data_IF_170924554635
#
_entry.id   IF_170924554635
#
_cell.length_a   1.000
_cell.length_b   1.000
_cell.length_c   1.000
_cell.angle_alpha   90.00
_cell.angle_beta   90.00
_cell.angle_gamma   90.00
#
_symmetry.space_group_name_H-M   'P 1'
#
loop_
_entity.id
_entity.type
_entity.pdbx_description
1 polymer ?
#
# COMPACT_ATOMS: atom_id res chain seq x y z
N UNK A 1 -5.47 -1.02 -25.33
CA UNK A 1 -4.53 -0.06 -25.72
C UNK A 1 -4.09 0.41 -24.09
N UNK A 2 -3.40 0.30 -23.76
CA UNK A 2 -2.84 0.91 -22.11
C UNK A 2 -2.20 1.53 -22.54
N UNK A 3 -2.36 3.10 -21.99
CA UNK A 3 -1.83 4.54 -21.97
C UNK A 3 -0.80 4.62 -20.90
N UNK A 4 0.55 3.85 -21.16
CA UNK A 4 2.05 4.07 -20.30
C UNK A 4 2.19 5.91 -19.66
N UNK A 5 1.66 6.46 -20.51
CA UNK A 5 1.83 8.14 -20.23
C UNK A 5 1.18 8.66 -19.17
N UNK A 6 0.12 8.25 -19.26
CA UNK A 6 -1.13 9.29 -18.38
C UNK A 6 -0.29 8.59 -16.77
N UNK A 7 -0.19 7.93 -16.24
CA UNK A 7 0.66 7.34 -14.77
C UNK A 7 1.40 8.35 -14.46
N UNK A 8 2.24 8.68 -15.15
CA UNK A 8 3.49 9.56 -14.85
C UNK A 8 3.16 11.02 -14.93
N UNK A 9 1.90 11.35 -15.66
CA UNK A 9 1.28 12.64 -15.34
C UNK A 9 0.61 12.57 -13.74
N UNK A 10 0.32 11.34 -13.56
CA UNK A 10 -0.68 11.47 -12.17
C UNK A 10 0.60 11.24 -10.92
N UNK A 11 1.31 10.74 -10.89
CA UNK A 11 2.31 10.81 -10.00
C UNK A 11 2.91 12.36 -10.33
N UNK A 12 3.12 12.94 -11.26
CA UNK A 12 4.18 14.19 -11.15
C UNK A 12 2.75 15.16 -10.35
N UNK A 13 1.38 14.76 -10.89
CA UNK A 13 0.16 16.20 -10.46
C UNK A 13 0.22 16.11 -9.21
N UNK A 14 0.33 14.97 -8.39
CA UNK A 14 0.10 14.41 -6.57
C UNK A 14 0.98 14.57 -5.82
N UNK A 15 2.38 14.46 -6.67
CA UNK A 15 4.09 15.25 -6.18
C UNK A 15 3.65 16.71 -6.19
N UNK A 16 3.55 17.44 -6.95
CA UNK A 16 3.12 19.20 -6.80
C UNK A 16 2.06 19.46 -5.82
N UNK A 17 0.90 18.34 -6.02
CA UNK A 17 -0.36 18.75 -4.86
C UNK A 17 0.44 18.69 -3.29
N UNK A 18 1.36 17.40 -2.87
CA UNK A 18 2.14 17.26 -1.95
C UNK A 18 3.26 18.53 -1.52
N UNK A 19 4.03 19.19 -2.79
CA UNK A 19 5.00 19.90 -2.69
C UNK A 19 4.04 21.60 -1.98
N UNK A 20 2.98 21.76 -3.01
CA UNK A 20 1.99 22.65 -2.38
C UNK A 20 0.95 22.47 -0.86
N UNK A 21 2.27 21.17 -0.56
CA UNK A 21 1.70 21.80 1.23
C UNK A 21 -0.24 20.61 1.71
N UNK A 22 -0.32 20.51 0.40
CA UNK A 22 -1.68 18.97 0.92
C UNK A 22 -0.69 17.82 1.01
N UNK A 23 -0.95 17.26 2.12
CA UNK A 23 0.37 16.05 2.91
C UNK A 23 -0.88 15.22 3.19
N UNK A 24 -1.88 14.39 2.18
CA UNK A 24 -3.00 13.57 2.98
C UNK A 24 -3.07 11.84 3.30
N UNK A 25 -3.03 11.35 3.66
CA UNK A 25 -3.45 9.80 3.42
C UNK A 25 -3.95 9.30 2.23
N UNK A 26 -4.69 9.78 1.77
CA UNK A 26 -4.98 9.64 0.67
C UNK A 26 -4.19 9.90 -0.69
N UNK A 27 -3.61 11.41 -0.50
CA UNK A 27 -2.76 11.70 -1.00
C UNK A 27 -1.84 10.49 -1.69
N UNK A 28 -0.70 10.56 -0.50
CA UNK A 28 0.01 8.82 -0.61
C UNK A 28 0.19 7.97 -0.55
N UNK A 29 -1.78 7.61 -0.50
CA UNK A 29 -1.88 5.84 -1.06
C UNK A 29 -2.20 6.14 -2.51
N UNK A 30 -2.85 7.54 -3.22
CA UNK A 30 -2.42 7.45 -3.99
C UNK A 30 -1.16 7.27 -5.55
N UNK A 31 -0.43 7.85 -4.36
CA UNK A 31 0.79 8.21 -5.56
C UNK A 31 1.52 6.42 -5.45
N UNK A 32 1.34 5.86 -4.06
CA UNK A 32 2.01 4.47 -4.19
C UNK A 32 1.56 3.53 -4.99
N UNK A 33 0.15 3.59 -5.44
CA UNK A 33 -0.47 2.91 -6.16
C UNK A 33 0.00 3.20 -7.77
N UNK A 34 0.55 4.45 -7.92
CA UNK A 34 0.81 4.46 -9.09
C UNK A 34 2.23 3.81 -9.41
N UNK A 35 2.80 4.41 -8.61
CA UNK A 35 4.47 3.80 -8.33
C UNK A 35 4.10 2.05 -8.19
N UNK A 36 3.33 1.46 -7.92
CA UNK A 36 3.64 0.24 -7.95
C UNK A 36 3.38 0.10 -9.38
N UNK A 37 2.50 0.65 -10.09
CA UNK A 37 2.34 0.16 -11.58
C UNK A 37 3.14 0.51 -12.45
N UNK A 38 3.93 1.30 -12.07
CA UNK A 38 5.26 1.75 -12.44
C UNK A 38 6.34 0.52 -12.28
N UNK A 39 5.89 -0.76 -11.52
CA UNK A 39 7.15 -1.57 -11.17
C UNK A 39 8.34 -0.97 -9.90
N UNK A 40 7.54 0.71 -9.16
CA UNK A 40 8.47 0.79 -8.59
C UNK A 40 8.25 1.05 -7.32
N UNK A 41 8.41 -0.73 -7.21
CA UNK A 41 7.39 -1.04 -5.27
C UNK A 41 8.31 -0.62 -3.89
N UNK A 42 9.64 -0.43 -4.16
CA UNK A 42 10.22 0.40 -3.29
C UNK A 42 9.92 1.59 -2.62
N UNK A 43 9.67 2.22 -3.93
CA UNK A 43 9.24 3.80 -3.73
C UNK A 43 7.54 4.51 -3.06
N UNK A 44 6.88 3.02 -3.83
CA UNK A 44 5.62 2.87 -3.20
C UNK A 44 5.26 2.64 -2.27
N UNK A 45 6.25 1.89 -1.72
CA UNK A 45 6.19 1.43 0.29
C UNK A 45 6.40 2.41 0.97
N UNK A 46 7.17 3.51 0.63
CA UNK A 46 7.87 4.48 1.74
C UNK A 46 6.66 5.37 1.39
N UNK A 47 5.60 5.63 0.63
CA UNK A 47 4.65 6.66 0.47
C UNK A 47 3.45 5.62 0.87
N UNK A 48 3.07 4.65 0.81
CA UNK A 48 2.25 3.72 1.65
C UNK A 48 2.41 3.53 3.30
N UNK A 49 3.94 3.38 3.49
CA UNK A 49 3.63 3.55 4.96
C UNK A 49 3.54 5.23 5.92
N UNK A 50 3.88 6.08 4.79
CA UNK A 50 3.33 7.43 5.19
C UNK A 50 2.23 7.55 4.94
N UNK A 51 1.15 6.81 4.23
CA UNK A 51 0.32 7.00 4.64
C UNK A 51 -0.69 6.38 5.60
N UNK A 52 -0.29 5.49 6.21
CA UNK A 52 -0.77 4.17 7.05
C UNK A 52 -0.19 5.15 7.89
N UNK A 53 1.01 5.81 8.41
CA UNK A 53 1.48 6.72 9.45
C UNK A 53 0.97 7.74 9.64
N UNK A 54 -0.14 8.31 9.05
CA UNK A 54 -1.21 9.31 8.73
C UNK A 54 -2.36 8.64 9.28
N UNK A 55 -2.89 8.17 8.88
CA UNK A 55 -4.04 7.20 9.18
C UNK A 55 -4.18 5.50 9.31
N UNK A 56 -3.40 5.17 10.66
CA UNK A 56 -3.58 3.99 10.97
C UNK A 56 -4.57 3.01 10.95
N UNK A 57 -5.90 3.51 10.47
CA UNK A 57 -7.51 2.90 10.13
C UNK A 57 -7.36 2.72 9.29
N UNK A 58 -6.62 3.41 8.31
CA UNK A 58 -6.65 3.33 6.63
C UNK A 58 -6.68 1.83 6.33
N UNK A 59 -7.52 0.68 6.23
CA UNK A 59 -6.96 -0.97 5.62
C UNK A 59 -6.69 -1.21 4.38
N UNK A 60 -7.41 0.21 3.55
CA UNK A 60 -7.18 0.09 1.86
C UNK A 60 -5.72 -0.03 1.82
N UNK A 61 -4.88 1.22 2.69
CA UNK A 61 -3.71 1.55 2.14
C UNK A 61 -2.74 0.53 2.69
N UNK A 62 -3.02 -0.40 3.99
CA UNK A 62 -2.31 -1.52 4.18
C UNK A 62 -2.25 -3.01 3.31
N UNK A 63 -3.31 -2.64 2.78
CA UNK A 63 -3.18 -3.60 1.97
C UNK A 63 -2.37 -3.53 0.52
N UNK A 64 -2.57 -2.35 0.24
CA UNK A 64 -1.56 -1.92 -1.22
C UNK A 64 0.09 -2.25 -0.62
N UNK A 65 0.29 -1.86 0.97
CA UNK A 65 1.52 -2.16 0.94
C UNK A 65 2.05 -3.34 1.33
N UNK A 66 1.40 -4.28 1.64
CA UNK A 66 1.65 -5.67 1.69
C UNK A 66 2.13 -6.04 0.35
N UNK A 67 1.18 -5.83 -0.60
CA UNK A 67 1.50 -6.09 -2.16
C UNK A 67 2.90 -4.89 -2.21
N UNK A 68 2.92 -3.86 -2.12
CA UNK A 68 4.02 -3.17 -2.38
C UNK A 68 5.64 -4.09 -1.72
N UNK A 69 5.44 -4.76 -0.57
CA UNK A 69 6.34 -5.02 -0.19
C UNK A 69 6.78 -6.46 -0.68
N UNK A 70 5.81 -7.43 -1.27
CA UNK A 70 5.73 -8.22 -2.14
C UNK A 70 6.50 -8.17 -3.37
N UNK A 71 6.12 -6.99 -4.21
CA UNK A 71 6.36 -7.03 -5.44
C UNK A 71 8.14 -6.46 -5.23
N UNK A 72 8.25 -5.56 -4.12
CA UNK A 72 9.78 -5.76 -3.68
C UNK A 72 10.51 -6.78 -3.27
N UNK A 73 9.85 -8.05 -2.87
CA UNK A 73 10.53 -9.36 -2.67
C UNK A 73 11.29 -9.36 -1.08
N UNK A 74 10.24 -8.28 -1.00
CA UNK A 74 10.30 -7.96 1.14
C UNK A 74 9.03 -8.59 1.77
N UNK A 75 8.77 -9.95 1.64
CA UNK A 75 8.07 -11.20 1.88
C UNK A 75 7.49 -10.63 3.54
N UNK A 76 9.12 -10.82 4.56
CA UNK A 76 8.35 -10.34 5.73
C UNK A 76 7.84 -9.02 6.30
N UNK A 77 8.13 -8.15 5.92
CA UNK A 77 7.96 -6.77 5.72
C UNK A 77 6.47 -6.88 5.12
N UNK A 78 6.53 -7.42 4.03
CA UNK A 78 4.45 -7.55 3.54
C UNK A 78 3.85 -8.39 4.67
N UNK A 79 4.38 -9.61 5.41
CA UNK A 79 3.87 -10.07 6.49
C UNK A 79 3.36 -9.29 7.52
N UNK A 80 4.23 -8.42 8.01
CA UNK A 80 3.52 -7.21 8.82
C UNK A 80 3.11 -5.93 8.46
N UNK A 81 3.07 -6.19 7.59
CA UNK A 81 2.09 -4.71 6.70
C UNK A 81 0.90 -5.48 6.46
N UNK A 82 0.45 -7.10 6.38
CA UNK A 82 -1.27 -7.48 6.59
C UNK A 82 -1.20 -7.68 7.70
N UNK A 83 -0.31 -7.85 8.80
CA UNK A 83 -0.85 -8.19 10.28
C UNK A 83 -1.33 -6.44 10.75
N UNK A 84 -0.94 -5.46 10.32
CA UNK A 84 -0.84 -4.44 11.09
C UNK A 84 -2.49 -3.84 10.04
N UNK A 85 -2.53 -4.52 9.10
CA UNK A 85 -3.40 -4.09 8.58
C UNK A 85 -4.73 -4.94 8.85
N UNK A 86 -4.85 -5.76 9.48
CA UNK A 86 -5.90 -6.53 10.15
C UNK A 86 -6.29 -6.16 11.40
N UNK A 87 -4.97 -5.63 12.29
CA UNK A 87 -5.93 -5.25 13.46
C UNK A 87 -6.31 -3.66 13.14
N UNK A 88 -5.86 -2.62 12.65
CA UNK A 88 -6.39 -1.74 11.55
C UNK A 88 -7.96 -1.79 11.58
N UNK A 89 -8.45 -2.79 10.31
CA UNK A 89 -9.68 -3.28 10.01
C UNK A 89 -10.53 -3.87 10.75
N UNK A 90 -9.81 -4.31 11.93
CA UNK A 90 -10.35 -5.11 13.42
C UNK A 90 -11.09 -3.48 13.92
N UNK A 91 -10.14 -2.58 14.49
CA UNK A 91 -10.85 -1.28 14.90
C UNK A 91 -11.21 -0.44 14.23
N UNK A 92 -11.53 -0.67 12.76
CA UNK A 92 -12.35 0.35 12.24
C UNK A 92 -13.91 -0.46 11.62
N UNK A 93 -13.77 -1.75 11.91
CA UNK A 93 -15.15 -2.15 11.66
C UNK A 93 -14.98 -3.23 10.05
N UNK A 94 -13.85 -2.73 9.45
CA UNK A 94 -13.78 -3.21 8.04
C UNK A 94 -13.32 -4.62 7.88
N UNK A 95 -14.52 -5.91 8.31
CA UNK A 95 -14.43 -6.90 8.10
C UNK A 95 -13.99 -7.63 6.80
N UNK A 96 -14.41 -7.15 5.85
CA UNK A 96 -13.83 -7.41 4.39
C UNK A 96 -12.65 -7.20 4.10
N UNK A 97 -11.94 -5.97 4.70
CA UNK A 97 -10.49 -5.91 4.66
C UNK A 97 -9.83 -6.69 5.38
N UNK A 98 -10.14 -7.23 6.63
CA UNK A 98 -9.75 -7.71 7.58
C UNK A 98 -9.81 -9.45 6.86
N UNK A 99 -10.33 -9.61 6.16
CA UNK A 99 -10.71 -11.30 5.97
C UNK A 99 -9.75 -11.33 4.75
N UNK A 100 -9.66 -10.65 3.49
CA UNK A 100 -8.84 -10.50 2.39
C UNK A 100 -7.38 -10.49 3.05
N UNK A 101 -7.24 -9.73 4.11
CA UNK A 101 -5.54 -9.74 4.31
C UNK A 101 -5.21 -10.57 5.45
N UNK A 102 -6.18 -11.78 6.00
CA UNK A 102 -5.22 -12.82 6.64
C UNK A 102 -5.54 -13.92 5.60
N UNK A 103 -6.21 -13.78 4.59
CA UNK A 103 -5.64 -14.70 3.24
C UNK A 103 -4.72 -14.01 2.57
N UNK A 104 -4.03 -13.14 2.08
CA UNK A 104 -2.88 -12.82 1.83
C UNK A 104 -1.76 -13.13 2.97
N UNK A 105 -2.00 -12.97 4.02
CA UNK A 105 -0.74 -13.33 4.90
C UNK A 105 -0.65 -14.80 5.37
N UNK A 106 -1.75 -15.81 5.44
CA UNK A 106 -1.79 -17.37 5.81
C UNK A 106 -0.99 -17.56 3.82
N UNK A 107 -1.20 -16.88 2.96
CA UNK A 107 -0.63 -17.06 1.79
C UNK A 107 0.74 -17.13 1.88
N UNK A 108 1.14 -15.64 2.06
CA UNK A 108 2.88 -15.40 2.22
C UNK A 108 3.40 -16.77 3.40
N UNK A 109 2.96 -16.43 4.28
CA UNK A 109 3.50 -17.40 5.33
C UNK A 109 4.00 -19.10 4.78
N UNK A 110 2.75 -19.23 4.18
CA UNK A 110 3.16 -20.59 3.43
C UNK A 110 4.35 -20.45 2.32
N UNK A 111 4.31 -19.58 1.73
CA UNK A 111 5.08 -19.45 0.72
C UNK A 111 6.86 -19.16 1.49
N UNK A 112 6.99 -18.77 2.52
CA UNK A 112 7.63 -18.27 3.04
C UNK A 112 8.48 -19.65 3.76
N UNK A 113 7.75 -20.74 3.88
CA UNK A 113 7.72 -22.22 4.38
C UNK A 113 8.27 -22.81 3.63
N UNK A 114 8.88 -22.53 2.46
CA UNK A 114 8.84 -23.66 1.05
C UNK A 114 10.46 -23.45 0.68
#
# INVERSE_FOLDING_TARGET
MNNPGQETGLIASLQAMLDGGRDDALLRFSLGGALLSRQRASEAVVHLQAAVAHDAGYSAAWKLLGKAQLAAGNERAAGDAYRAGIAAAEKKGDQQAMKEMRVFLRRLEKDLEK
#
